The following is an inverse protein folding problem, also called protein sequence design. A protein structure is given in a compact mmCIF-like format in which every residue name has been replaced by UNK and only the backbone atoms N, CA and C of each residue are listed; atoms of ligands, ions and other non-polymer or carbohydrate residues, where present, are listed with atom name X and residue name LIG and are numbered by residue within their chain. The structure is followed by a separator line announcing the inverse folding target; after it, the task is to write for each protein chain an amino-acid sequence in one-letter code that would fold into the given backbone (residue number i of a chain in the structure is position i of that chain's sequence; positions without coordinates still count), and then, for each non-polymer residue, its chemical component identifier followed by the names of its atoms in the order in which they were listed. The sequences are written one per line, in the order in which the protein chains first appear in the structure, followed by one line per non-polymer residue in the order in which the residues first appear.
data_IF_404118327112
#
_entry.id   IF_404118327112
#
_cell.length_a   1.000
_cell.length_b   1.000
_cell.length_c   1.000
_cell.angle_alpha   90.00
_cell.angle_beta   90.00
_cell.angle_gamma   90.00
#
_symmetry.space_group_name_H-M   'P 1'
#
loop_
_entity.id
_entity.type
_entity.pdbx_description
1 polymer ?
#
# COMPACT_ATOMS: atom_id res chain seq x y z
N UNK A 1 -7.59 -18.24 18.88
CA UNK A 1 -6.29 -17.76 18.78
C UNK A 1 -6.50 -16.86 18.01
N UNK A 2 -6.14 -15.57 18.15
CA UNK A 2 -6.09 -14.21 17.10
C UNK A 2 -4.59 -14.19 16.47
N UNK A 3 -4.82 -14.19 15.13
CA UNK A 3 -3.18 -13.91 14.12
C UNK A 3 -3.61 -12.43 13.98
N UNK A 4 -2.75 -11.82 14.16
CA UNK A 4 -2.50 -10.52 14.15
C UNK A 4 -1.38 -10.72 12.68
N UNK A 5 -1.94 -10.58 11.85
CA UNK A 5 -0.69 -9.81 10.39
C UNK A 5 -0.25 -8.76 10.91
N UNK A 6 0.98 -8.01 11.68
CA UNK A 6 1.55 -7.38 11.84
C UNK A 6 1.93 -6.48 10.56
N UNK A 7 1.29 -6.17 9.72
CA UNK A 7 2.52 -5.32 9.06
C UNK A 7 2.55 -3.99 10.32
N UNK A 8 3.35 -3.35 10.25
CA UNK A 8 3.62 -2.12 11.62
C UNK A 8 2.80 -0.71 11.84
N UNK A 9 2.06 -0.81 10.30
CA UNK A 9 1.22 0.25 9.95
C UNK A 9 -0.10 -0.41 9.71
N UNK A 10 -0.68 -1.69 9.85
CA UNK A 10 -1.73 -1.99 8.75
C UNK A 10 -2.21 -3.48 10.21
N UNK A 11 -3.37 -3.22 10.66
CA UNK A 11 -3.60 -3.88 11.74
C UNK A 11 -5.29 -4.30 10.70
N UNK A 12 -5.46 -6.06 10.72
CA UNK A 12 -6.17 -6.29 9.91
C UNK A 12 -6.87 -7.23 11.02
N UNK A 13 -8.14 -6.76 11.80
CA UNK A 13 -8.78 -7.73 12.84
C UNK A 13 -9.80 -8.72 12.02
N UNK A 14 -9.39 -10.00 12.16
CA UNK A 14 -10.41 -10.72 11.51
C UNK A 14 -11.07 -11.76 12.18
N UNK A 15 -12.52 -11.96 12.50
CA UNK A 15 -13.02 -12.68 13.56
C UNK A 15 -13.14 -14.22 13.04
N UNK A 16 -12.41 -14.74 12.18
CA UNK A 16 -12.29 -16.12 12.17
C UNK A 16 -10.89 -16.50 11.35
N UNK A 17 -10.21 -17.87 12.07
CA UNK A 17 -9.12 -18.36 11.78
C UNK A 17 -8.38 -18.61 10.12
N UNK A 18 -9.13 -18.23 9.02
CA UNK A 18 -9.07 -18.37 7.65
C UNK A 18 -8.44 -17.20 6.79
N UNK A 19 -7.21 -16.10 7.66
CA UNK A 19 -6.22 -15.32 6.94
C UNK A 19 -5.32 -16.55 6.14
N UNK A 20 -5.96 -17.12 5.05
CA UNK A 20 -5.30 -18.10 4.39
C UNK A 20 -4.93 -17.22 3.17
N UNK A 21 -3.68 -16.62 3.19
CA UNK A 21 -2.88 -16.19 2.13
C UNK A 21 -2.60 -17.46 0.89
N UNK A 22 -3.69 -17.50 -0.16
CA UNK A 22 -3.89 -17.97 -1.62
C UNK A 22 -4.03 -17.55 -2.55
N UNK A 23 -3.08 -17.19 -2.96
CA UNK A 23 -3.60 -16.44 -4.78
C UNK A 23 -3.73 -17.29 -5.38
N UNK A 24 -5.54 -17.52 -6.25
CA UNK A 24 -5.59 -18.20 -7.26
C UNK A 24 -6.58 -17.32 -7.73
N UNK A 25 -6.80 -16.96 -8.91
CA UNK A 25 -7.33 -16.05 -9.66
C UNK A 25 -8.77 -15.98 -9.94
N UNK A 26 -9.49 -14.23 -10.43
CA UNK A 26 -10.51 -14.01 -10.92
C UNK A 26 -11.17 -13.60 -9.37
N UNK A 27 -11.68 -12.98 -8.68
CA UNK A 27 -13.17 -11.67 -8.74
C UNK A 27 -12.46 -10.96 -7.84
N UNK A 28 -12.52 -9.69 -7.93
CA UNK A 28 -12.20 -7.94 -6.91
C UNK A 28 -11.20 -7.97 -6.08
N UNK A 29 -9.86 -7.44 -6.84
CA UNK A 29 -8.76 -7.30 -6.13
C UNK A 29 -9.00 -5.87 -5.52
N UNK A 30 -9.34 -5.72 -4.01
CA UNK A 30 -9.41 -4.62 -3.97
C UNK A 30 -7.46 -4.42 -3.44
N UNK A 31 -6.90 -3.23 -4.90
CA UNK A 31 -6.21 -3.19 -4.77
C UNK A 31 -5.60 -1.37 -3.77
N UNK A 32 -5.52 -2.03 -2.87
CA UNK A 32 -5.32 -0.87 -1.90
C UNK A 32 -3.71 0.19 -2.17
N UNK A 33 -3.77 1.23 -2.30
CA UNK A 33 -3.01 2.28 -3.41
C UNK A 33 -2.13 2.90 -2.04
N UNK A 34 -2.28 2.54 -0.73
CA UNK A 34 -2.04 3.55 0.25
C UNK A 34 -0.40 3.23 0.37
N UNK A 35 -0.20 2.00 0.16
CA UNK A 35 1.09 1.20 0.53
C UNK A 35 2.47 1.53 -0.15
N UNK A 36 1.69 2.14 -1.15
CA UNK A 36 2.94 3.39 -2.17
C UNK A 36 3.76 4.03 -1.18
N UNK A 37 3.41 4.93 -0.42
CA UNK A 37 4.24 5.92 0.56
C UNK A 37 5.56 5.69 1.04
N UNK A 38 5.30 3.99 1.85
CA UNK A 38 6.00 3.33 2.40
C UNK A 38 7.47 2.91 1.58
N UNK A 39 7.01 2.46 0.47
CA UNK A 39 8.02 2.26 -0.93
C UNK A 39 8.65 3.32 -1.25
N UNK A 40 8.23 4.41 -1.54
CA UNK A 40 8.65 5.92 -1.59
C UNK A 40 9.77 6.43 -0.69
N UNK A 41 9.19 6.35 0.79
CA UNK A 41 10.12 6.67 2.06
C UNK A 41 11.44 5.81 1.90
N UNK A 42 10.89 4.35 1.80
CA UNK A 42 12.83 3.52 1.72
C UNK A 42 13.51 3.43 0.57
N UNK A 43 13.05 4.19 -0.31
CA UNK A 43 13.75 4.40 -1.93
C UNK A 43 13.83 2.54 -2.48
N UNK A 44 12.62 2.42 -2.32
CA UNK A 44 12.34 1.03 -2.83
C UNK A 44 12.48 -0.13 -1.98
N UNK A 45 12.99 0.01 -0.94
CA UNK A 45 13.47 -0.97 -0.10
C UNK A 45 12.37 -1.98 0.59
N UNK A 46 11.60 -1.53 1.20
CA UNK A 46 10.28 -2.11 1.28
C UNK A 46 9.22 -2.04 -0.12
N UNK A 47 8.55 -3.54 -0.21
CA UNK A 47 8.07 -3.46 -1.38
C UNK A 47 6.42 -3.67 -0.59
N UNK A 48 5.58 -3.24 -1.73
CA UNK A 48 4.02 -2.94 -1.24
C UNK A 48 3.76 -3.73 -1.68
N UNK A 49 2.97 -5.24 -0.89
CA UNK A 49 2.44 -5.90 -1.61
C UNK A 49 0.88 -6.18 -2.21
N UNK A 50 0.54 -6.73 -2.91
CA UNK A 50 -0.97 -6.89 -3.48
C UNK A 50 -1.46 -7.85 -2.34
N UNK A 51 -2.54 -6.83 -1.62
CA UNK A 51 -3.62 -7.71 -0.92
C UNK A 51 -4.96 -7.97 -1.49
N UNK A 52 -5.85 -9.38 -1.24
CA UNK A 52 -6.96 -9.24 -1.70
C UNK A 52 -7.88 -10.14 -0.39
N UNK A 53 -9.01 -9.47 -0.27
CA UNK A 53 -10.40 -10.29 0.30
C UNK A 53 -11.03 -11.30 -0.60
N UNK A 54 -10.79 -12.87 -0.27
CA UNK A 54 -12.25 -13.51 -1.03
C UNK A 54 -13.50 -13.91 -0.36
N UNK A 55 -14.35 -13.80 -0.82
CA UNK A 55 -15.55 -14.28 -0.08
C UNK A 55 -15.58 -15.46 -0.21
N UNK A 56 -16.66 -15.60 0.88
CA UNK A 56 -16.69 -17.24 1.64
C UNK A 56 -18.39 -17.56 1.76
N UNK A 57 -19.05 -18.01 0.83
CA UNK A 57 -20.66 -18.70 0.62
C UNK A 57 -20.97 -19.15 1.64
N UNK A 58 -20.37 -19.90 2.77
CA UNK A 58 -20.68 -20.36 3.90
C UNK A 58 -20.67 -19.63 5.20
N UNK A 59 -20.13 -19.13 5.15
CA UNK A 59 -19.73 -18.41 6.42
C UNK A 59 -19.46 -16.34 6.15
N UNK A 60 -20.34 -15.69 6.96
CA UNK A 60 -19.94 -13.80 6.89
C UNK A 60 -18.95 -14.15 7.59
N UNK A 61 -18.04 -13.12 6.96
CA UNK A 61 -16.68 -12.40 7.43
C UNK A 61 -16.62 -10.96 7.97
N UNK A 62 -16.33 -10.03 8.65
CA UNK A 62 -16.00 -8.81 8.93
C UNK A 62 -14.81 -8.69 9.37
N UNK A 63 -14.12 -7.74 8.60
CA UNK A 63 -13.06 -6.94 9.14
C UNK A 63 -13.14 -5.90 8.72
N UNK A 64 -11.78 -5.17 10.28
CA UNK A 64 -11.75 -3.86 10.07
C UNK A 64 -10.32 -3.55 9.65
N UNK A 65 -10.45 -2.21 8.74
CA UNK A 65 -9.55 -1.80 8.13
C UNK A 65 -8.79 -0.49 8.91
N UNK A 66 -7.71 -0.22 9.65
CA UNK A 66 -7.31 1.02 9.71
C UNK A 66 -6.28 1.44 8.95
N UNK A 67 -6.32 2.63 8.03
CA UNK A 67 -5.20 3.09 7.35
C UNK A 67 -4.89 4.62 8.02
N UNK A 68 -3.17 4.89 8.58
CA UNK A 68 -2.74 5.59 9.19
C UNK A 68 -1.78 6.32 7.97
N UNK A 69 -2.01 7.90 7.53
CA UNK A 69 -1.17 8.36 6.20
C UNK A 69 -1.41 9.51 6.71
N UNK A 70 -0.05 10.57 5.96
CA UNK A 70 0.38 11.85 6.78
C UNK A 70 -0.80 12.68 6.33
N UNK A 71 -0.38 14.13 6.45
CA UNK A 71 -1.34 14.96 5.98
C UNK A 71 -1.09 15.38 4.71
N UNK A 72 -2.19 16.22 3.50
CA UNK A 72 -2.05 16.51 2.50
C UNK A 72 -0.86 17.57 2.36
N UNK A 73 -0.46 18.27 3.42
CA UNK A 73 0.50 19.16 2.86
C UNK A 73 2.03 18.66 2.94
N UNK A 74 1.97 17.70 3.42
CA UNK A 74 3.46 16.48 4.29
C UNK A 74 4.24 16.48 2.81
N UNK A 75 5.26 16.33 2.68
CA UNK A 75 6.38 16.12 2.00
C UNK A 75 7.03 14.71 1.95
N UNK A 76 7.16 13.92 1.07
CA UNK A 76 7.11 12.45 1.06
C UNK A 76 7.47 12.58 -0.05
N UNK A 77 9.44 11.61 0.04
CA UNK A 77 10.42 11.14 -0.74
C UNK A 77 11.05 10.60 0.02
N UNK A 78 12.66 10.03 -0.63
CA UNK A 78 13.23 9.01 0.22
C UNK A 78 14.09 9.61 1.10
N UNK A 79 13.49 8.85 2.26
CA UNK A 79 14.78 9.41 3.55
C UNK A 79 16.21 9.32 3.15
N UNK A 80 16.51 10.83 3.27
CA UNK A 80 18.06 11.18 2.65
C UNK A 80 19.37 9.97 3.26
N UNK A 81 19.19 9.46 4.81
CA UNK A 81 19.79 8.44 4.80
C UNK A 81 19.79 7.20 4.56
N UNK A 82 18.72 7.06 3.76
CA UNK A 82 18.86 5.61 2.73
C UNK A 82 19.40 5.64 1.47
N UNK A 83 19.66 6.91 0.82
CA UNK A 83 20.37 7.41 -0.30
C UNK A 83 21.58 7.54 0.14
N UNK A 84 22.67 6.38 -0.95
CA UNK A 84 24.33 6.23 -1.28
C UNK A 84 24.58 6.19 -2.58
N UNK A 85 26.23 5.72 -2.86
CA UNK A 85 26.50 5.87 -4.05
C UNK A 85 25.87 4.43 -4.87
N UNK A 86 25.71 3.18 -4.13
CA UNK A 86 25.19 2.18 -4.54
C UNK A 86 23.06 1.87 -4.30
N UNK A 87 22.61 3.17 -3.98
CA UNK A 87 21.36 3.43 -3.66
C UNK A 87 20.88 4.89 -4.00
N UNK A 88 21.03 5.25 -5.64
CA UNK A 88 20.59 6.42 -5.50
C UNK A 88 19.10 6.45 -5.76
N UNK A 89 18.61 8.33 -5.57
CA UNK A 89 17.10 8.34 -5.20
C UNK A 89 16.28 7.89 -6.72
N UNK A 90 15.49 6.50 -5.98
CA UNK A 90 14.75 6.68 -7.29
C UNK A 90 13.25 7.35 -7.34
N UNK A 91 12.81 8.08 -6.69
CA UNK A 91 11.63 9.17 -6.79
C UNK A 91 12.56 10.60 -6.15
N UNK A 92 10.70 11.34 -6.65
CA UNK A 92 11.07 12.61 -6.48
C UNK A 92 10.38 12.78 -5.11
N UNK A 93 10.92 14.17 -4.37
CA UNK A 93 10.20 14.61 -3.30
C UNK A 93 8.83 15.34 -3.99
N UNK A 94 7.69 15.13 -3.19
CA UNK A 94 6.24 15.36 -3.22
C UNK A 94 5.42 15.68 -2.64
N UNK A 95 4.21 16.72 -2.58
CA UNK A 95 3.53 16.91 -0.93
C UNK A 95 2.22 15.69 -1.45
N UNK A 96 1.61 15.07 -0.11
CA UNK A 96 1.27 13.91 0.06
C UNK A 96 -0.36 14.25 -0.74
N UNK A 97 -0.72 15.09 -1.11
CA UNK A 97 -2.06 15.78 -1.29
C UNK A 97 -1.94 15.68 -2.68
N UNK A 98 -1.11 15.89 -3.74
CA UNK A 98 -0.84 15.20 -5.12
C UNK A 98 -0.63 13.86 -5.55
N UNK A 99 0.05 12.56 -4.61
CA UNK A 99 -0.52 11.93 -4.51
C UNK A 99 -2.02 11.18 -4.37
N UNK A 100 -2.18 11.78 -3.53
CA UNK A 100 -4.18 11.59 -3.40
C UNK A 100 -4.71 11.76 -4.77
N UNK A 101 -4.48 13.07 -5.27
CA UNK A 101 -5.02 13.55 -6.70
C UNK A 101 -4.53 12.47 -7.89
N UNK A 102 -3.36 12.01 -7.62
CA UNK A 102 -3.18 11.04 -9.15
C UNK A 102 -4.01 9.56 -8.74
N UNK A 103 -3.90 9.54 -7.50
CA UNK A 103 -4.94 8.12 -6.90
C UNK A 103 -6.40 8.39 -7.21
N UNK A 104 -6.51 9.46 -7.19
CA UNK A 104 -8.15 9.34 -7.85
C UNK A 104 -8.36 9.49 -9.45
N UNK A 105 -7.35 10.18 -9.79
CA UNK A 105 -7.19 10.35 -11.03
C UNK A 105 -7.05 9.16 -12.31
N UNK A 106 -6.46 8.08 -11.67
CA UNK A 106 -6.14 7.05 -12.10
C UNK A 106 -7.32 5.73 -11.18
N UNK A 107 -8.73 6.53 -10.79
CA UNK A 107 -9.49 5.28 -10.91
C UNK A 107 -10.02 4.92 -11.74
N UNK A 108 -10.45 3.49 -12.34
CA UNK A 108 -11.09 2.84 -13.07
C UNK A 108 -10.23 2.44 -14.37
N UNK A 109 -8.63 3.15 -14.27
CA UNK A 109 -7.62 2.50 -14.54
C UNK A 109 -6.51 1.76 -14.43
N UNK A 110 -5.44 0.98 -15.07
CA UNK A 110 -4.04 0.32 -14.66
C UNK A 110 -3.55 1.26 -13.59
N UNK A 111 -3.58 1.06 -12.38
CA UNK A 111 -3.10 1.81 -11.11
C UNK A 111 -1.80 1.99 -11.37
N UNK A 112 -1.06 3.00 -11.70
CA UNK A 112 0.35 3.07 -12.08
C UNK A 112 0.94 4.27 -11.33
N UNK A 113 0.57 4.78 -10.48
CA UNK A 113 0.80 5.94 -9.38
C UNK A 113 2.22 6.00 -8.96
N UNK A 114 2.71 4.83 -8.59
CA UNK A 114 4.25 5.05 -8.26
C UNK A 114 5.03 5.60 -9.18
N UNK A 115 4.63 5.63 -10.64
CA UNK A 115 5.55 5.30 -11.69
C UNK A 115 5.76 7.16 -12.22
N UNK A 116 4.42 7.90 -11.57
CA UNK A 116 4.49 9.59 -11.74
C UNK A 116 5.37 10.15 -10.81
N UNK A 117 5.92 9.39 -9.86
CA UNK A 117 6.81 10.10 -8.91
C UNK A 117 7.96 9.49 -8.95
N UNK A 118 8.66 8.45 -10.09
CA UNK A 118 10.02 8.29 -10.04
C UNK A 118 10.47 9.59 -11.12
N UNK A 119 12.10 9.65 -10.49
CA UNK A 119 13.18 10.46 -11.40
C UNK A 119 13.55 9.30 -12.39
N UNK A 120 13.03 9.96 -13.67
CA UNK A 120 13.38 9.22 -15.07
C UNK A 120 14.85 8.79 -14.94
#
# INVERSE_FOLDING_TARGET
TRKLLLCPYFTVACNSNSCSERVSEHKRLAKYPHFTVHRVLSNDRYKSVYHRAVTNEKKKRASLAMFVGPNNDSVIGPIEELIDEDHPPLYRSYKFGEFIQELRNQEGKPRKVKEVFKIA
#
